data_IF_647041054254
#
_entry.id   IF_647041054254
#
_cell.length_a   1.000
_cell.length_b   1.000
_cell.length_c   1.000
_cell.angle_alpha   90.00
_cell.angle_beta   90.00
_cell.angle_gamma   90.00
#
_symmetry.space_group_name_H-M   'P 1'
#
loop_
_entity.id
_entity.type
_entity.pdbx_description
1 polymer ?
#
# COMPACT_ATOMS: atom_id res chain seq x y z
N UNK A 1 8.16 12.31 12.59
CA UNK A 1 6.44 11.83 12.86
C UNK A 1 6.16 11.32 11.11
N UNK A 2 6.35 12.04 10.82
CA UNK A 2 5.34 11.89 9.09
C UNK A 2 6.50 10.15 8.71
N UNK A 3 7.44 10.49 8.50
CA UNK A 3 7.91 8.88 8.14
C UNK A 3 7.65 7.89 8.90
N UNK A 4 7.26 7.72 10.18
CA UNK A 4 7.50 7.09 10.99
C UNK A 4 5.82 6.51 10.62
N UNK A 5 4.47 7.59 10.74
CA UNK A 5 3.29 7.14 10.44
C UNK A 5 3.28 6.64 8.67
N UNK A 6 3.77 6.50 8.17
CA UNK A 6 4.18 6.45 6.32
C UNK A 6 4.65 5.02 6.32
N UNK A 7 5.46 4.42 7.26
CA UNK A 7 6.41 3.06 7.18
C UNK A 7 5.10 2.41 7.76
N UNK A 8 4.49 2.73 9.48
CA UNK A 8 3.54 2.37 9.72
C UNK A 8 2.51 1.74 9.16
N UNK A 9 1.92 2.60 7.96
CA UNK A 9 0.68 2.83 7.27
C UNK A 9 0.78 1.62 5.99
N UNK A 10 2.23 1.90 5.36
CA UNK A 10 2.88 1.09 4.42
C UNK A 10 2.71 -0.52 4.39
N UNK A 11 3.50 -0.71 6.13
CA UNK A 11 3.66 -2.10 6.57
C UNK A 11 2.06 -2.51 6.53
N UNK A 12 1.10 -2.00 7.29
CA UNK A 12 0.01 -2.58 7.48
C UNK A 12 -0.90 -2.92 6.03
N UNK A 13 -0.81 -1.83 5.22
CA UNK A 13 -1.27 -2.08 3.79
C UNK A 13 -0.54 -3.19 2.88
N UNK A 14 0.40 -3.95 3.42
CA UNK A 14 1.63 -4.89 2.67
C UNK A 14 1.03 -5.79 3.41
N UNK A 15 0.62 -5.92 5.20
CA UNK A 15 0.25 -7.20 5.60
C UNK A 15 -1.30 -7.18 5.37
N UNK A 16 -1.91 -6.48 4.90
CA UNK A 16 -3.33 -7.06 4.75
C UNK A 16 -3.14 -7.58 2.96
N UNK A 17 -3.04 -7.14 2.23
CA UNK A 17 -2.97 -7.41 0.93
C UNK A 17 -1.90 -9.38 1.03
N UNK A 18 -1.30 -9.44 1.71
CA UNK A 18 -0.67 -11.24 1.80
C UNK A 18 -1.26 -11.50 2.87
N UNK A 19 -2.57 -10.92 3.51
CA UNK A 19 -3.62 -12.08 4.58
C UNK A 19 -4.50 -11.85 3.30
N UNK A 20 -4.85 -11.19 2.28
CA UNK A 20 -5.82 -11.51 0.89
C UNK A 20 -5.47 -12.54 0.50
N UNK A 21 -4.14 -12.24 0.12
CA UNK A 21 -3.63 -13.31 -0.98
C UNK A 21 -3.62 -14.79 -0.12
N UNK A 22 -2.68 -14.96 0.66
CA UNK A 22 -3.11 -15.60 1.59
C UNK A 22 -4.16 -16.88 2.12
N UNK A 23 -5.27 -16.01 2.14
CA UNK A 23 -6.63 -16.54 2.23
C UNK A 23 -7.44 -16.87 1.07
N UNK A 24 -6.68 -16.06 -0.39
CA UNK A 24 -7.40 -16.79 -1.72
C UNK A 24 -6.60 -17.69 -1.83
N UNK A 25 -5.48 -17.82 -1.50
CA UNK A 25 -4.45 -18.91 -1.97
C UNK A 25 -5.10 -20.72 -2.37
N UNK A 26 -5.27 -20.49 -3.59
CA UNK A 26 -5.66 -22.10 -3.94
C UNK A 26 -7.15 -22.60 -3.10
N UNK A 27 -7.64 -21.91 -2.67
CA UNK A 27 -9.16 -21.73 -2.21
C UNK A 27 -10.28 -21.92 -3.04
N UNK A 28 -10.90 -23.04 -3.22
CA UNK A 28 -11.56 -23.32 -4.10
C UNK A 28 -13.33 -23.00 -3.50
N UNK A 29 -13.49 -21.63 -3.11
CA UNK A 29 -14.91 -21.40 -2.30
C UNK A 29 -13.91 -20.86 -1.04
N UNK A 30 -15.42 -20.82 0.01
CA UNK A 30 -15.07 -20.19 1.54
C UNK A 30 -14.39 -20.80 2.28
N UNK A 31 -13.50 -21.38 2.35
CA UNK A 31 -12.32 -22.31 3.36
C UNK A 31 -12.85 -21.50 4.15
N UNK A 32 -11.87 -22.20 6.01
CA UNK A 32 -11.56 -21.23 6.84
C UNK A 32 -10.10 -20.39 6.40
N UNK A 33 -9.85 -20.49 6.07
CA UNK A 33 -8.39 -20.30 5.07
C UNK A 33 -8.92 -18.81 4.60
N UNK A 34 -9.38 -18.84 3.85
CA UNK A 34 -10.29 -17.73 2.86
C UNK A 34 -10.84 -16.83 3.97
N UNK A 35 -11.76 -17.40 5.11
CA UNK A 35 -12.10 -16.63 6.15
C UNK A 35 -11.34 -15.68 6.96
N UNK A 36 -10.00 -16.46 7.49
CA UNK A 36 -9.34 -16.14 8.14
C UNK A 36 -8.61 -14.93 7.29
N UNK A 37 -8.39 -15.05 6.13
CA UNK A 37 -7.23 -14.01 5.10
C UNK A 37 -8.33 -12.61 5.47
N UNK A 38 -9.80 -12.98 5.18
CA UNK A 38 -10.47 -11.98 4.70
C UNK A 38 -10.86 -11.10 6.11
N UNK A 39 -10.85 -11.50 7.47
CA UNK A 39 -11.39 -10.97 8.32
C UNK A 39 -9.58 -10.38 8.95
N UNK A 40 -8.70 -10.97 8.44
CA UNK A 40 -7.61 -10.13 8.94
C UNK A 40 -6.96 -9.17 8.46
N UNK A 41 -7.10 -9.49 6.99
CA UNK A 41 -6.85 -8.41 5.97
C UNK A 41 -7.77 -7.46 6.42
N UNK A 42 -8.88 -7.51 6.61
CA UNK A 42 -9.95 -6.22 6.82
C UNK A 42 -9.80 -5.41 8.14
N UNK A 43 -9.00 -6.19 9.38
CA UNK A 43 -8.94 -5.49 10.93
C UNK A 43 -7.43 -4.87 10.47
N UNK A 44 -6.50 -5.56 9.72
CA UNK A 44 -5.60 -4.85 9.65
C UNK A 44 -5.62 -3.07 8.68
N UNK A 45 -6.25 -3.79 7.57
CA UNK A 45 -6.32 -2.46 6.53
C UNK A 45 -7.09 -1.54 6.91
N UNK A 46 -8.54 -1.56 7.71
CA UNK A 46 -9.69 -0.62 8.27
C UNK A 46 -8.37 -0.06 9.62
N UNK A 47 -8.10 -1.10 10.50
CA UNK A 47 -6.71 -0.49 10.89
C UNK A 47 -5.83 0.98 10.61
N UNK A 48 -5.69 0.77 9.61
CA UNK A 48 -4.59 1.87 8.79
C UNK A 48 -4.89 3.10 8.60
N UNK A 49 -6.21 2.92 8.55
CA UNK A 49 -6.94 4.13 7.72
C UNK A 49 -6.57 5.07 9.31
N UNK A 50 -6.88 5.04 10.69
CA UNK A 50 -6.01 5.60 11.45
C UNK A 50 -4.86 6.57 11.41
N UNK A 51 -4.04 5.47 10.45
CA UNK A 51 -2.58 6.09 10.54
C UNK A 51 -2.69 7.11 8.84
N UNK A 52 -3.81 7.19 8.08
CA UNK A 52 -3.97 7.73 6.73
C UNK A 52 -4.31 9.40 7.19
N UNK A 53 -5.59 8.80 8.28
CA UNK A 53 -6.29 10.41 9.08
C UNK A 53 -4.79 11.07 9.06
N UNK A 54 -3.67 10.69 10.07
CA UNK A 54 -2.73 11.01 11.06
C UNK A 54 -2.07 11.65 9.94
N UNK A 55 -1.76 10.96 8.59
CA UNK A 55 -0.73 11.24 7.85
C UNK A 55 -1.15 12.78 6.82
N UNK A 56 -2.62 12.74 6.34
CA UNK A 56 -3.44 13.87 6.14
C UNK A 56 -3.24 14.99 7.29
N UNK A 57 -3.48 14.82 8.36
CA UNK A 57 -2.87 15.88 9.11
C UNK A 57 -1.98 16.36 9.52
N UNK A 58 -0.54 15.96 9.04
CA UNK A 58 0.33 15.92 9.02
C UNK A 58 0.66 17.12 7.71
N UNK A 59 0.28 16.78 7.07
CA UNK A 59 0.41 17.11 5.06
C UNK A 59 -1.27 18.06 5.18
N UNK A 60 -1.21 18.50 5.76
CA UNK A 60 -2.74 19.43 6.08
C UNK A 60 -2.89 20.47 4.73
N UNK A 61 -1.52 20.87 4.37
CA UNK A 61 -1.19 21.78 3.49
C UNK A 61 -1.40 21.24 1.95
N UNK A 62 -0.81 19.77 1.66
CA UNK A 62 -1.10 19.25 0.51
C UNK A 62 -1.39 17.51 0.38
N UNK A 63 -2.71 17.49 0.95
CA UNK A 63 -3.51 16.02 0.64
C UNK A 63 -2.99 15.47 -0.35
N UNK A 64 -3.15 16.19 -1.40
CA UNK A 64 -3.00 15.43 -2.79
C UNK A 64 -1.38 14.35 -2.73
N UNK A 65 -0.26 14.80 -2.26
CA UNK A 65 0.85 14.48 -1.88
C UNK A 65 0.87 13.10 -1.01
N UNK A 66 -0.02 13.67 -0.05
CA UNK A 66 -0.07 12.47 1.05
C UNK A 66 -0.90 11.45 0.47
N UNK A 67 -1.84 11.67 -0.23
CA UNK A 67 -2.18 10.09 -0.76
C UNK A 67 -1.33 9.67 -1.90
N UNK A 68 -0.62 10.43 -2.49
CA UNK A 68 0.78 9.90 -3.23
C UNK A 68 1.55 8.74 -2.53
N UNK A 69 2.02 9.83 -1.42
CA UNK A 69 2.98 9.34 -0.95
C UNK A 69 2.90 7.77 -0.06
N UNK A 70 1.66 7.52 0.34
CA UNK A 70 0.40 6.58 1.05
C UNK A 70 0.22 5.32 0.50
N UNK A 71 -0.35 6.08 -0.85
CA UNK A 71 -0.58 4.82 -1.60
C UNK A 71 0.58 4.53 -2.23
N UNK A 72 1.83 5.11 -2.72
CA UNK A 72 2.65 4.27 -4.07
C UNK A 72 3.68 3.97 -3.06
N UNK A 73 3.64 3.82 -1.98
CA UNK A 73 4.21 3.19 -0.91
C UNK A 73 4.39 1.42 -0.55
N UNK A 74 2.84 1.33 -0.61
CA UNK A 74 2.04 0.04 0.25
C UNK A 74 1.67 -0.40 -1.20
N UNK A 75 1.99 0.34 -2.46
CA UNK A 75 1.30 -0.49 -3.55
C UNK A 75 2.85 -1.58 -4.33
N UNK A 76 4.11 -0.18 -4.12
CA UNK A 76 5.17 -0.96 -4.45
C UNK A 76 5.73 -2.03 -3.81
N UNK A 77 5.74 -1.75 -2.28
CA UNK A 77 5.66 -2.47 -1.06
C UNK A 77 5.31 -4.00 -1.44
N UNK A 78 3.46 -3.85 -1.55
CA UNK A 78 2.40 -4.96 -1.96
C UNK A 78 3.09 -5.83 -3.02
N UNK A 79 3.36 -5.21 -3.88
CA UNK A 79 4.08 -5.77 -5.40
C UNK A 79 5.13 -6.68 -5.23
N UNK A 80 5.90 -6.28 -4.81
CA UNK A 80 7.44 -6.36 -4.19
C UNK A 80 7.25 -7.53 -3.21
N UNK A 81 6.50 -7.84 -2.39
CA UNK A 81 6.41 -9.38 -1.35
C UNK A 81 5.59 -9.80 -1.69
N UNK A 82 4.35 -9.44 -2.18
CA UNK A 82 3.73 -10.75 -2.84
C UNK A 82 4.42 -11.14 -4.22
N UNK A 83 5.22 -11.15 -4.99
CA UNK A 83 6.04 -11.63 -6.14
C UNK A 83 7.01 -12.69 -4.92
N UNK A 84 7.81 -11.80 -3.82
CA UNK A 84 8.60 -12.66 -3.34
C UNK A 84 7.91 -14.20 -2.09
N UNK A 85 7.33 -13.71 -1.62
CA UNK A 85 6.38 -14.67 -0.90
C UNK A 85 5.55 -15.90 -1.46
N UNK A 86 4.84 -15.50 -2.56
CA UNK A 86 3.91 -16.47 -3.24
C UNK A 86 4.48 -16.59 -4.68
N UNK A 87 5.99 -16.70 -4.43
CA UNK A 87 6.91 -16.64 -5.89
C UNK A 87 6.35 -16.65 -7.45
N UNK A 88 5.47 -15.20 -7.08
CA UNK A 88 4.69 -14.94 -8.19
C UNK A 88 5.70 -13.90 -9.28
N UNK A 89 5.65 -14.06 -10.36
CA UNK A 89 7.14 -13.17 -11.43
C UNK A 89 5.86 -12.16 -11.80
N UNK A 90 6.77 -10.80 -12.09
CA UNK A 90 6.20 -10.13 -12.47
C UNK A 90 7.01 -9.91 -13.79
N UNK A 91 5.85 -9.89 -14.75
CA UNK A 91 6.45 -9.32 -16.29
C UNK A 91 6.91 -8.23 -16.28
N UNK A 92 7.89 -7.90 -17.44
CA UNK A 92 8.34 -6.90 -17.59
C UNK A 92 7.03 -5.72 -17.73
N UNK A 93 6.32 -5.93 -18.54
CA UNK A 93 5.44 -4.96 -18.11
C UNK A 93 5.18 -4.41 -16.54
N UNK A 94 4.76 -5.27 -15.68
CA UNK A 94 4.42 -4.88 -14.06
C UNK A 94 5.78 -4.51 -13.92
N UNK A 95 6.87 -4.18 -13.85
CA UNK A 95 8.08 -4.39 -13.40
C UNK A 95 8.28 -2.30 -13.81
N UNK A 96 7.93 -2.05 -15.17
CA UNK A 96 7.70 -1.05 -15.98
C UNK A 96 6.35 -0.21 -15.48
N UNK A 97 5.66 -0.80 -14.91
CA UNK A 97 4.31 0.09 -13.99
C UNK A 97 4.68 0.73 -12.36
N UNK A 98 5.37 -0.39 -12.09
CA UNK A 98 5.99 -0.12 -10.68
C UNK A 98 7.20 1.01 -10.85
N UNK A 99 7.96 0.70 -11.93
CA UNK A 99 9.00 2.02 -12.01
C UNK A 99 8.34 3.61 -12.47
N UNK A 100 7.68 3.00 -12.90
CA UNK A 100 6.60 4.41 -13.51
C UNK A 100 5.56 5.08 -12.10
N UNK A 101 5.38 4.12 -10.87
CA UNK A 101 4.80 4.54 -9.99
C UNK A 101 5.87 5.76 -9.18
N UNK A 102 7.07 4.72 -9.27
CA UNK A 102 8.22 5.42 -8.29
C UNK A 102 8.87 6.53 -9.38
N UNK A 103 8.58 6.84 -10.12
CA UNK A 103 8.97 7.90 -10.72
C UNK A 103 7.86 9.20 -10.46
N UNK A 104 7.03 8.84 -10.80
CA UNK A 104 5.74 9.59 -10.64
C UNK A 104 5.77 9.85 -9.28
N UNK A 105 5.76 8.91 -7.98
CA UNK A 105 6.36 9.38 -6.94
C UNK A 105 7.21 11.01 -6.32
N UNK A 106 8.27 10.48 -7.14
CA UNK A 106 9.25 11.00 -6.68
C UNK A 106 9.22 12.41 -7.86
N UNK A 107 8.93 12.42 -8.47
CA UNK A 107 8.02 14.06 -9.11
C UNK A 107 7.39 14.78 -8.82
N UNK A 108 6.30 13.85 -8.03
CA UNK A 108 5.22 15.05 -7.22
C UNK A 108 6.08 15.46 -6.01
N UNK A 109 6.79 14.21 -5.38
CA UNK A 109 7.85 14.97 -4.47
C UNK A 109 8.82 16.07 -4.60
N UNK A 110 9.50 16.00 -5.70
CA UNK A 110 10.26 17.04 -5.68
C UNK A 110 9.76 17.78 -6.44
N UNK A 111 8.89 18.14 -6.88
CA UNK A 111 8.20 19.19 -7.12
C UNK A 111 7.62 20.37 -6.47
N UNK A 112 7.96 19.84 -5.19
CA UNK A 112 6.94 20.75 -3.98
C UNK A 112 6.01 20.70 -4.19
N UNK A 113 5.28 21.49 -2.86
CA UNK A 113 4.20 22.01 -2.68
C UNK A 113 3.55 22.77 -3.59
N UNK A 114 2.61 22.13 -4.18
CA UNK A 114 1.19 22.93 -5.09
C UNK A 114 1.27 24.04 -4.65
N UNK A 115 0.89 25.02 -5.29
CA UNK A 115 0.11 26.52 -4.98
C UNK A 115 -0.88 26.08 -4.63
N UNK A 116 -1.97 25.80 -3.55
CA UNK A 116 -2.83 25.89 -3.25
C UNK A 116 -3.98 26.93 -2.86
N UNK A 117 -4.77 26.61 -3.22
CA UNK A 117 -6.05 28.15 -3.42
C UNK A 117 -6.24 27.85 -2.07
#
# INVERSE_FOLDING_TARGET
MLTTYLLIFWTMQILANVAFKYGSHGAAGRSKRWLAGFIGGNIVGASSIYFMMRIYEMMSGNCNLAMVLAGSGGFIGSQLLLAWLFHSRLAVVQWAGIALVAIGTAVATLGGPAAIP
#
